data_IF_953901759759
#
_entry.id   IF_953901759759
#
_cell.length_a   1.000
_cell.length_b   1.000
_cell.length_c   1.000
_cell.angle_alpha   90.00
_cell.angle_beta   90.00
_cell.angle_gamma   90.00
#
_symmetry.space_group_name_H-M   'P 1'
#
loop_
_entity.id
_entity.type
_entity.pdbx_description
1 polymer ?
#
# COMPACT_ATOMS: atom_id res chain seq x y z
N UNK A 1 0.51 50.05 -2.96
CA UNK A 1 -0.36 49.13 -2.19
C UNK A 1 0.14 48.81 -0.71
N UNK A 2 -0.31 48.93 0.60
CA UNK A 2 0.45 48.83 1.30
C UNK A 2 0.43 47.45 2.05
N UNK A 3 1.28 46.92 2.49
CA UNK A 3 1.54 45.65 3.52
C UNK A 3 0.66 45.43 4.60
N UNK A 4 -0.37 44.82 4.47
CA UNK A 4 -0.94 44.32 5.85
C UNK A 4 -2.05 43.20 5.22
N UNK A 5 -1.51 42.14 5.65
CA UNK A 5 -2.21 40.93 6.23
C UNK A 5 -1.56 39.63 5.77
N UNK A 6 -0.40 39.65 6.70
CA UNK A 6 0.50 38.64 7.50
C UNK A 6 0.03 38.25 9.47
N UNK A 7 -1.32 38.00 9.13
CA UNK A 7 -1.36 37.33 10.66
C UNK A 7 -1.45 35.98 10.92
N UNK A 8 -0.55 35.30 10.85
CA UNK A 8 -1.12 34.40 11.12
C UNK A 8 0.07 32.93 10.96
N UNK A 9 1.12 33.66 10.35
CA UNK A 9 2.23 32.27 10.03
C UNK A 9 3.51 32.35 11.24
N UNK A 10 3.52 31.11 11.87
CA UNK A 10 4.38 31.14 13.20
C UNK A 10 5.77 31.36 12.43
N UNK A 11 6.58 31.78 13.09
CA UNK A 11 8.40 32.49 13.37
C UNK A 11 9.04 31.78 12.72
N UNK A 12 8.83 30.00 12.65
CA UNK A 12 9.65 29.12 11.31
C UNK A 12 9.11 29.26 10.47
N UNK A 13 7.70 29.67 9.81
CA UNK A 13 6.99 30.04 8.51
C UNK A 13 7.94 31.10 7.89
N UNK A 14 8.20 32.35 8.84
CA UNK A 14 8.71 33.15 8.42
C UNK A 14 10.31 33.15 8.02
N UNK A 15 10.97 32.23 9.13
CA UNK A 15 12.51 31.75 8.90
C UNK A 15 12.74 31.12 7.44
N UNK A 16 11.79 30.33 7.10
CA UNK A 16 12.11 29.55 6.15
C UNK A 16 11.50 30.50 4.23
N UNK A 17 10.41 31.58 4.42
CA UNK A 17 10.23 33.18 3.56
C UNK A 17 11.55 33.51 2.78
N UNK A 18 12.84 33.90 4.18
CA UNK A 18 13.37 34.47 3.99
C UNK A 18 15.11 34.06 3.85
N UNK A 19 14.98 32.58 3.54
CA UNK A 19 16.26 32.12 2.63
C UNK A 19 15.96 30.75 2.21
N UNK A 20 15.40 30.47 1.06
CA UNK A 20 14.71 29.78 0.47
C UNK A 20 15.74 28.95 -0.19
N UNK A 21 17.16 29.31 0.37
CA UNK A 21 18.85 28.23 -0.55
C UNK A 21 19.27 27.88 0.82
N UNK A 22 18.55 28.17 2.24
CA UNK A 22 18.65 27.16 3.03
C UNK A 22 18.40 26.08 2.95
N UNK A 23 18.42 25.11 2.16
CA UNK A 23 17.62 23.88 1.89
C UNK A 23 18.14 22.34 2.85
N UNK A 24 17.50 22.43 3.45
CA UNK A 24 17.95 20.68 4.60
C UNK A 24 18.03 19.53 3.58
N UNK A 25 18.30 19.87 2.40
CA UNK A 25 18.54 18.88 1.71
C UNK A 25 19.85 17.98 1.46
N UNK A 26 20.61 18.02 2.28
CA UNK A 26 22.09 17.89 2.81
C UNK A 26 21.76 16.91 3.82
N UNK A 27 21.35 16.99 4.56
CA UNK A 27 21.29 15.73 5.37
C UNK A 27 20.29 14.94 4.86
N UNK A 28 20.24 13.71 5.44
CA UNK A 28 19.37 12.19 4.80
C UNK A 28 18.96 12.27 5.78
N UNK A 29 17.44 13.08 5.74
CA UNK A 29 16.32 12.98 7.11
C UNK A 29 16.25 11.50 7.14
N UNK A 30 16.17 10.76 8.66
CA UNK A 30 15.73 9.69 9.23
C UNK A 30 14.53 9.14 8.54
N UNK A 31 14.76 8.29 7.49
CA UNK A 31 13.13 7.86 7.06
C UNK A 31 12.50 7.33 8.39
N UNK A 32 11.36 8.20 8.25
CA UNK A 32 10.14 8.13 9.48
C UNK A 32 9.84 6.84 9.83
N UNK A 33 9.67 6.00 8.71
CA UNK A 33 8.82 4.31 9.10
C UNK A 33 10.08 3.57 9.62
N UNK A 34 11.11 4.02 9.80
CA UNK A 34 12.60 3.20 10.13
C UNK A 34 12.69 4.10 11.83
N UNK A 35 11.95 4.55 12.78
CA UNK A 35 11.99 4.97 13.91
C UNK A 35 12.69 3.97 14.57
N UNK A 36 13.51 4.56 15.91
CA UNK A 36 14.07 3.51 16.31
C UNK A 36 14.75 2.34 15.64
N UNK A 37 15.47 1.91 14.95
CA UNK A 37 16.51 1.29 13.88
C UNK A 37 17.25 0.88 14.70
N UNK A 38 18.43 1.84 15.42
CA UNK A 38 19.21 1.30 16.33
C UNK A 38 18.65 0.17 17.23
N UNK A 39 17.83 0.24 18.13
CA UNK A 39 17.14 -0.29 19.28
C UNK A 39 16.60 -1.49 18.53
N UNK A 40 15.83 -1.52 17.48
CA UNK A 40 15.39 -2.51 16.59
C UNK A 40 16.29 -3.35 16.19
N UNK A 41 17.53 -3.18 15.82
CA UNK A 41 18.82 -3.70 15.28
C UNK A 41 19.61 -4.56 16.31
N UNK A 42 19.42 -3.84 17.57
CA UNK A 42 19.95 -4.13 18.53
C UNK A 42 19.24 -5.48 19.24
N UNK A 43 18.43 -6.09 19.23
CA UNK A 43 16.74 -6.08 18.97
C UNK A 43 17.56 -8.23 18.44
N UNK A 44 17.32 -7.01 17.66
CA UNK A 44 17.35 -8.83 16.00
C UNK A 44 18.89 -9.47 15.98
N UNK A 45 20.20 -8.43 16.56
CA UNK A 45 21.46 -8.95 17.05
C UNK A 45 20.95 -9.84 17.89
N UNK A 46 20.17 -9.62 18.90
CA UNK A 46 20.40 -10.91 20.33
C UNK A 46 19.63 -11.98 20.04
N UNK A 47 18.36 -11.51 19.15
CA UNK A 47 18.20 -12.65 18.60
C UNK A 47 18.64 -14.07 17.62
N UNK A 48 19.50 -13.22 17.07
CA UNK A 48 20.01 -13.71 15.79
C UNK A 48 21.21 -15.11 16.73
N UNK A 49 21.76 -13.99 17.80
CA UNK A 49 22.83 -14.80 18.68
C UNK A 49 22.11 -16.08 19.68
N UNK A 50 20.62 -16.06 19.97
CA UNK A 50 20.06 -16.96 20.81
C UNK A 50 19.87 -18.44 19.38
N UNK A 51 19.47 -17.89 18.35
CA UNK A 51 19.56 -19.30 17.08
C UNK A 51 21.06 -19.66 16.71
N UNK A 52 21.57 -18.73 17.15
CA UNK A 52 23.00 -19.47 16.61
C UNK A 52 23.92 -20.21 18.01
N UNK A 53 24.01 -20.05 18.89
CA UNK A 53 24.39 -20.18 20.45
C UNK A 53 23.73 -21.40 21.22
N UNK A 54 22.88 -22.12 20.59
CA UNK A 54 22.47 -23.15 21.58
C UNK A 54 23.75 -24.25 21.85
N UNK A 55 24.75 -24.26 22.36
CA UNK A 55 25.85 -24.48 23.01
C UNK A 55 26.04 -26.56 22.76
N UNK A 56 24.65 -27.00 22.69
CA UNK A 56 24.68 -28.68 22.48
C UNK A 56 24.51 -29.31 21.48
N UNK A 57 24.30 -28.60 20.06
CA UNK A 57 24.09 -28.86 18.65
C UNK A 57 24.86 -28.17 18.07
N UNK A 58 26.04 -29.43 17.44
CA UNK A 58 26.67 -29.42 16.14
C UNK A 58 25.96 -28.90 14.73
N UNK A 59 25.15 -28.83 14.95
CA UNK A 59 24.29 -28.14 13.58
C UNK A 59 23.91 -26.81 14.50
N UNK A 60 24.60 -26.10 13.59
CA UNK A 60 23.90 -24.63 13.55
C UNK A 60 22.93 -24.19 12.86
N UNK A 61 21.65 -24.13 13.55
CA UNK A 61 20.49 -23.75 13.19
C UNK A 61 20.55 -22.48 12.15
N UNK A 62 20.45 -23.19 10.92
CA UNK A 62 20.76 -22.74 9.22
C UNK A 62 20.31 -20.83 9.28
N UNK A 63 21.54 -20.45 8.45
CA UNK A 63 20.83 -19.42 7.65
C UNK A 63 19.82 -19.62 7.13
N UNK A 64 19.05 -20.95 6.97
CA UNK A 64 17.49 -20.56 6.76
C UNK A 64 16.44 -19.86 7.39
N UNK A 65 16.99 -19.77 8.85
CA UNK A 65 16.16 -19.25 10.00
C UNK A 65 15.74 -17.94 9.29
N UNK A 66 16.99 -17.38 8.99
CA UNK A 66 17.45 -15.43 8.99
C UNK A 66 16.74 -14.96 7.74
N UNK A 67 15.57 -15.40 7.07
CA UNK A 67 15.03 -14.80 6.21
C UNK A 67 14.99 -13.66 5.83
N UNK A 68 15.05 -12.92 5.03
CA UNK A 68 14.55 -11.72 4.58
C UNK A 68 13.10 -10.93 4.95
N UNK A 69 11.96 -11.86 5.22
CA UNK A 69 10.88 -12.33 5.29
C UNK A 69 10.58 -11.88 6.98
N UNK A 70 11.57 -12.63 7.73
CA UNK A 70 11.55 -12.78 9.20
C UNK A 70 11.75 -10.83 9.66
N UNK A 71 12.81 -10.57 8.85
CA UNK A 71 13.77 -9.52 9.18
C UNK A 71 13.02 -8.55 8.67
N UNK A 72 12.14 -8.38 8.06
CA UNK A 72 10.96 -7.35 7.57
C UNK A 72 9.80 -7.29 8.06
N UNK A 73 9.48 -8.78 8.79
CA UNK A 73 8.27 -8.99 10.24
C UNK A 73 8.85 -7.84 10.59
N UNK A 74 9.73 -8.18 11.19
CA UNK A 74 10.38 -7.84 12.73
C UNK A 74 10.33 -6.24 12.94
N UNK A 75 11.08 -5.67 11.83
CA UNK A 75 11.51 -4.17 11.24
C UNK A 75 10.05 -3.38 11.04
N UNK A 76 8.80 -3.84 10.76
CA UNK A 76 7.16 -3.32 10.76
C UNK A 76 6.76 -3.42 11.84
N UNK A 77 7.16 -4.20 13.15
CA UNK A 77 6.39 -4.62 14.21
C UNK A 77 6.81 -3.32 15.07
N UNK A 78 5.85 -2.70 16.34
CA UNK A 78 5.99 -2.02 16.84
C UNK A 78 7.11 -2.51 17.96
N UNK A 79 8.22 -1.17 18.65
CA UNK A 79 9.82 -2.16 19.16
C UNK A 79 8.94 -2.38 20.62
N UNK A 80 7.88 -2.29 21.47
CA UNK A 80 6.98 -2.93 22.41
C UNK A 80 7.60 -4.36 21.93
N UNK A 81 6.47 -4.66 21.02
CA UNK A 81 6.02 -6.03 20.94
C UNK A 81 7.42 -7.24 20.43
N UNK A 82 8.27 -6.40 20.05
CA UNK A 82 9.92 -6.74 19.13
C UNK A 82 10.46 -7.06 20.78
N UNK A 83 10.71 -5.92 21.21
CA UNK A 83 10.89 -6.60 22.61
C UNK A 83 10.25 -7.60 23.72
N UNK A 84 9.10 -8.30 23.28
CA UNK A 84 8.61 -9.45 23.95
C UNK A 84 8.79 -10.41 23.19
N UNK A 85 8.41 -10.34 21.99
CA UNK A 85 9.20 -11.48 20.96
C UNK A 85 10.34 -12.30 20.81
N UNK A 86 11.36 -10.75 21.68
CA UNK A 86 12.70 -11.35 21.95
C UNK A 86 12.85 -12.57 23.20
N UNK A 87 12.05 -12.05 24.47
CA UNK A 87 11.49 -12.46 25.40
C UNK A 87 11.19 -13.60 25.53
N UNK A 88 9.95 -14.04 25.03
CA UNK A 88 9.76 -15.19 24.12
C UNK A 88 10.71 -15.86 23.46
N UNK A 89 11.35 -15.70 23.05
CA UNK A 89 12.53 -16.75 22.02
C UNK A 89 13.65 -17.05 23.77
N UNK A 90 14.09 -15.74 24.13
CA UNK A 90 14.70 -16.36 25.33
C UNK A 90 14.16 -17.38 26.54
N UNK A 91 12.70 -17.56 26.43
CA UNK A 91 12.46 -18.52 27.42
C UNK A 91 12.07 -19.89 26.69
N UNK A 92 12.75 -20.21 25.19
CA UNK A 92 11.72 -20.84 24.59
C UNK A 92 13.01 -21.94 24.29
N UNK A 93 12.59 -23.38 24.09
CA UNK A 93 14.01 -24.01 23.36
C UNK A 93 13.62 -23.88 21.84
N UNK A 94 15.17 -23.98 21.16
CA UNK A 94 15.40 -23.76 19.59
C UNK A 94 14.49 -25.19 18.83
N UNK A 95 14.18 -25.87 19.56
CA UNK A 95 12.86 -26.95 18.69
C UNK A 95 11.44 -26.34 18.62
N UNK A 96 11.59 -25.72 19.51
CA UNK A 96 9.99 -25.14 20.14
C UNK A 96 9.86 -23.67 19.01
N UNK A 97 11.44 -23.24 18.86
CA UNK A 97 11.22 -21.14 18.37
C UNK A 97 10.97 -21.44 16.86
N UNK A 98 12.17 -22.41 16.36
CA UNK A 98 12.11 -22.73 15.15
C UNK A 98 11.10 -22.83 13.98
N UNK A 99 10.20 -23.70 14.13
CA UNK A 99 8.95 -24.08 13.73
C UNK A 99 8.30 -22.45 13.64
N UNK A 100 7.85 -21.81 14.70
CA UNK A 100 7.31 -20.34 15.16
C UNK A 100 8.51 -19.40 13.60
N UNK A 101 9.51 -19.37 13.62
CA UNK A 101 10.31 -18.48 12.86
C UNK A 101 10.01 -18.63 11.52
N UNK A 102 10.19 -20.11 11.25
CA UNK A 102 9.74 -20.57 9.32
C UNK A 102 8.22 -19.58 9.34
N UNK A 103 7.16 -19.79 9.97
CA UNK A 103 5.72 -20.15 9.83
C UNK A 103 6.03 -18.59 9.62
N UNK A 104 6.37 -17.51 10.75
CA UNK A 104 6.27 -16.13 10.27
C UNK A 104 7.14 -15.94 8.97
N UNK A 105 8.07 -16.63 8.67
CA UNK A 105 9.04 -16.21 7.08
C UNK A 105 7.40 -16.74 6.18
N UNK A 106 7.28 -17.84 5.86
CA UNK A 106 6.42 -17.93 5.44
C UNK A 106 4.99 -17.52 5.38
N UNK A 107 4.47 -17.12 5.98
CA UNK A 107 3.26 -15.98 6.21
C UNK A 107 3.44 -14.67 5.63
N UNK A 108 4.34 -14.19 6.18
CA UNK A 108 5.06 -12.87 5.27
C UNK A 108 5.83 -12.98 4.36
N UNK A 109 5.76 -14.04 3.17
CA UNK A 109 5.97 -14.26 1.58
C UNK A 109 4.61 -14.19 1.14
N UNK A 110 3.91 -15.27 2.15
CA UNK A 110 2.36 -15.06 1.31
C UNK A 110 1.62 -13.92 1.51
N UNK A 111 1.29 -13.30 2.52
CA UNK A 111 1.21 -11.74 2.48
C UNK A 111 1.76 -10.74 1.82
N UNK A 112 2.89 -10.54 1.41
CA UNK A 112 3.67 -9.92 0.03
C UNK A 112 2.97 -10.43 -1.39
N UNK A 113 3.06 -11.44 -1.47
CA UNK A 113 2.31 -12.26 -3.36
C UNK A 113 1.13 -11.56 -3.15
N UNK A 114 0.16 -12.05 -2.10
CA UNK A 114 -0.98 -11.86 -2.11
C UNK A 114 -1.62 -9.93 -2.16
N UNK A 115 -0.96 -9.32 -1.45
CA UNK A 115 -1.03 -7.62 -1.83
C UNK A 115 -0.49 -7.11 -3.08
N UNK A 116 0.20 -7.81 -3.77
CA UNK A 116 0.93 -7.11 -5.47
C UNK A 116 -0.39 -7.67 -5.69
N UNK A 117 -1.18 -6.62 -5.87
CA UNK A 117 -1.74 -7.07 -7.26
C UNK A 117 -1.44 -6.87 -8.33
N UNK A 118 -2.06 -8.21 -9.10
CA UNK A 118 -1.31 -8.53 -10.34
C UNK A 118 -1.29 -7.39 -11.50
N UNK A 119 0.09 -6.75 -11.71
CA UNK A 119 -0.45 -5.53 -12.72
C UNK A 119 -1.73 -5.96 -13.86
N UNK A 120 -1.93 -4.54 -13.50
CA UNK A 120 -3.39 -4.68 -14.67
C UNK A 120 -2.73 -5.07 -16.22
N UNK A 121 -3.10 -6.23 -16.31
CA UNK A 121 -3.29 -6.50 -17.99
C UNK A 121 -3.59 -5.41 -18.76
N UNK A 122 -2.73 -4.61 -19.27
CA UNK A 122 -3.05 -3.40 -20.51
C UNK A 122 -4.11 -3.96 -21.25
N UNK A 123 -5.50 -3.75 -20.59
CA UNK A 123 -6.29 -4.31 -21.81
C UNK A 123 -6.18 -3.31 -23.05
N UNK A 124 -5.56 -3.52 -23.71
CA UNK A 124 -5.52 -3.05 -24.87
C UNK A 124 -6.42 -2.46 -25.68
N UNK A 125 -6.68 -1.07 -25.09
CA UNK A 125 -8.10 -0.60 -25.85
C UNK A 125 -7.72 -0.24 -27.07
N UNK A 126 -7.73 -0.82 -27.68
CA UNK A 126 -7.47 -1.02 -29.32
C UNK A 126 -9.09 -0.75 -29.76
N UNK A 127 -9.06 0.32 -29.41
CA UNK A 127 -10.09 1.06 -30.42
C UNK A 127 -9.92 1.33 -31.73
N UNK A 128 -10.14 0.25 -32.56
CA UNK A 128 -9.87 0.27 -33.75
C UNK A 128 -10.96 1.28 -34.36
N UNK A 129 -10.17 2.19 -35.00
CA UNK A 129 -10.45 3.87 -35.47
C UNK A 129 -10.66 3.34 -37.19
N UNK A 130 -11.42 3.44 -37.67
CA UNK A 130 -11.35 3.07 -39.04
C UNK A 130 -10.67 3.74 -39.50
N UNK A 131 -9.59 3.81 -41.13
CA UNK A 131 -8.79 4.21 -41.56
C UNK A 131 -9.83 4.69 -42.74
N UNK A 132 -10.19 5.76 -42.60
CA UNK A 132 -10.46 6.24 -43.92
C UNK A 132 -9.32 6.94 -44.73
N UNK A 133 -8.97 5.84 -46.03
CA UNK A 133 -8.16 6.16 -46.88
C UNK A 133 -8.98 7.18 -48.16
N UNK A 134 -8.10 8.37 -47.86
CA UNK A 134 -8.17 9.33 -48.94
C UNK A 134 -6.96 9.94 -50.00
N UNK A 135 -6.82 9.84 -50.67
CA UNK A 135 -5.53 10.10 -51.89
C UNK A 135 -4.49 11.26 -51.17
N UNK A 136 -3.16 10.73 -51.57
CA UNK A 136 -1.85 11.51 -51.05
C UNK A 136 -2.08 12.67 -52.44
N UNK A 137 -1.71 13.79 -52.45
CA UNK A 137 -1.42 14.68 -53.41
C UNK A 137 -0.02 15.16 -52.91
N UNK A 138 1.12 15.26 -53.69
CA UNK A 138 2.46 15.97 -53.36
C UNK A 138 2.53 17.47 -53.89
N UNK A 139 2.82 18.15 -53.30
CA UNK A 139 4.36 18.02 -53.77
C UNK A 139 4.89 19.13 -52.86
N UNK A 140 6.20 18.76 -53.13
CA UNK A 140 7.60 20.26 -52.87
C UNK A 140 7.97 21.13 -51.91
N UNK A 141 8.72 20.72 -51.63
CA UNK A 141 10.22 21.49 -50.48
C UNK A 141 10.33 22.85 -51.37
N UNK A 142 10.07 23.84 -51.04
CA UNK A 142 11.62 25.07 -51.14
C UNK A 142 11.27 25.87 -49.32
N UNK A 143 12.67 26.26 -49.46
CA UNK A 143 13.35 27.10 -48.14
C UNK A 143 13.32 28.34 -48.62
N UNK A 144 12.80 29.55 -48.05
CA UNK A 144 13.41 30.77 -47.69
C UNK A 144 12.45 31.24 -46.95
N UNK A 145 13.46 32.02 -45.41
CA UNK A 145 13.75 33.56 -44.89
C UNK A 145 12.75 35.03 -45.62
N UNK A 146 11.68 35.28 -44.97
CA UNK A 146 11.79 36.67 -44.08
C UNK A 146 10.51 37.53 -44.02
N UNK A 147 11.06 37.99 -43.07
CA UNK A 147 9.58 38.96 -41.94
C UNK A 147 9.20 40.15 -42.56
N UNK A 148 8.55 40.87 -42.03
CA UNK A 148 7.18 40.97 -41.46
C UNK A 148 6.15 41.90 -42.03
N UNK A 149 5.09 41.58 -41.67
CA UNK A 149 4.15 43.22 -41.08
C UNK A 149 2.49 42.91 -41.35
N UNK A 150 2.02 43.31 -39.71
CA UNK A 150 0.71 44.13 -39.61
C UNK A 150 -0.67 43.60 -40.19
N UNK A 151 -1.48 43.41 -39.69
CA UNK A 151 -2.73 43.97 -39.37
C UNK A 151 -3.96 43.49 -40.15
N UNK A 152 -4.96 43.05 -39.19
CA UNK A 152 -6.28 43.74 -39.31
C UNK A 152 -7.29 42.99 -38.50
N UNK A 153 -7.84 43.47 -37.96
CA UNK A 153 -9.34 43.30 -36.75
C UNK A 153 -10.08 43.07 -37.91
N UNK A 154 -11.18 42.20 -37.62
CA UNK A 154 -12.58 42.32 -37.56
C UNK A 154 -13.92 40.89 -37.01
N UNK A 155 -14.34 41.31 -36.44
CA UNK A 155 -15.50 39.79 -35.98
C UNK A 155 -16.93 39.42 -36.89
N UNK A 156 -17.21 38.16 -37.11
CA UNK A 156 -18.29 37.50 -37.66
C UNK A 156 -19.24 36.86 -36.61
N UNK A 157 -20.26 36.23 -36.99
CA UNK A 157 -21.27 36.50 -35.68
C UNK A 157 -21.85 35.17 -34.96
N UNK A 158 -22.44 34.80 -34.46
CA UNK A 158 -23.61 33.90 -33.82
C UNK A 158 -24.63 34.41 -34.44
N UNK A 159 -25.32 33.23 -34.69
CA UNK A 159 -26.77 32.87 -35.11
C UNK A 159 -26.63 31.67 -34.72
N UNK A 160 -27.65 31.27 -33.79
CA UNK A 160 -28.68 29.91 -33.75
C UNK A 160 -29.86 30.56 -34.74
N UNK A 161 -30.63 28.89 -35.17
CA UNK A 161 -31.33 28.23 -33.70
C UNK A 161 -31.80 26.66 -34.09
N UNK A 162 -32.59 25.72 -33.40
CA UNK A 162 -33.46 25.30 -33.81
C UNK A 162 -34.04 24.62 -34.91
N UNK A 163 -34.14 22.94 -34.49
CA UNK A 163 -35.07 22.02 -35.00
C UNK A 163 -35.13 21.31 -34.77
N UNK A 164 -36.34 20.73 -33.55
CA UNK A 164 -37.18 19.30 -33.66
C UNK A 164 -37.89 19.04 -34.43
N UNK A 165 -37.93 17.94 -34.81
CA UNK A 165 -38.80 17.01 -35.48
C UNK A 165 -38.91 15.88 -34.89
N UNK A 166 -40.44 14.87 -34.16
CA UNK A 166 -40.71 13.51 -33.80
C UNK A 166 -40.90 12.60 -35.01
N UNK A 167 -40.70 11.31 -34.74
CA UNK A 167 -41.25 10.67 -35.72
C UNK A 167 -40.67 9.24 -35.52
N UNK A 168 -40.92 8.08 -35.28
CA UNK A 168 -42.84 7.28 -35.47
C UNK A 168 -42.71 6.11 -34.70
N UNK A 169 -43.33 5.43 -33.99
CA UNK A 169 -43.82 3.79 -33.92
C UNK A 169 -43.67 3.63 -35.88
N UNK A 170 -43.10 2.41 -35.79
CA UNK A 170 -43.57 0.69 -35.63
C UNK A 170 -43.25 -0.27 -35.29
N UNK A 171 -44.32 -1.30 -35.18
CA UNK A 171 -44.16 -2.82 -35.04
C UNK A 171 -43.33 -3.50 -35.94
N UNK A 172 -43.23 -4.67 -35.44
CA UNK A 172 -43.25 -5.97 -36.35
C UNK A 172 -42.41 -6.85 -35.82
N UNK A 173 -42.84 -8.02 -34.84
CA UNK A 173 -42.20 -9.30 -34.02
C UNK A 173 -41.24 -9.67 -34.60
N UNK A 174 -40.14 -10.48 -34.39
CA UNK A 174 -39.59 -11.72 -34.62
C UNK A 174 -39.60 -13.04 -33.45
N UNK A 175 -40.46 -14.28 -33.88
CA UNK A 175 -39.91 -15.42 -33.71
C UNK A 175 -39.60 -15.79 -32.42
N UNK A 176 -40.22 -16.36 -31.53
CA UNK A 176 -40.06 -17.40 -30.66
C UNK A 176 -39.31 -18.87 -31.56
N UNK A 177 -38.39 -18.93 -31.69
CA UNK A 177 -37.74 -20.37 -31.89
C UNK A 177 -37.10 -20.79 -30.30
N UNK A 178 -37.45 -21.72 -29.91
CA UNK A 178 -37.01 -22.76 -28.89
C UNK A 178 -35.75 -23.41 -29.74
N UNK A 179 -34.21 -23.36 -28.85
CA UNK A 179 -33.13 -24.07 -29.41
C UNK A 179 -32.67 -24.29 -28.22
N UNK A 180 -32.60 -25.83 -27.44
CA UNK A 180 -32.16 -26.65 -27.19
C UNK A 180 -30.78 -26.02 -26.31
N UNK A 181 -30.81 -26.53 -24.70
CA UNK A 181 -29.91 -25.91 -23.73
C UNK A 181 -28.86 -26.73 -24.10
N UNK A 182 -27.60 -25.79 -24.62
CA UNK A 182 -26.59 -26.43 -24.27
C UNK A 182 -26.09 -26.10 -22.35
N UNK A 183 -25.08 -26.80 -21.99
CA UNK A 183 -24.92 -26.04 -20.61
C UNK A 183 -23.59 -25.54 -20.97
N UNK A 184 -23.84 -24.32 -19.54
CA UNK A 184 -23.32 -22.65 -19.89
C UNK A 184 -21.80 -23.28 -19.37
N UNK A 185 -21.04 -23.13 -20.60
CA UNK A 185 -19.59 -23.17 -19.86
C UNK A 185 -19.33 -21.67 -18.61
N UNK A 186 -18.69 -22.04 -17.56
CA UNK A 186 -18.55 -21.02 -16.82
C UNK A 186 -18.20 -20.05 -17.42
N UNK A 187 -18.59 -19.02 -17.57
CA UNK A 187 -18.10 -17.70 -18.13
C UNK A 187 -17.36 -16.62 -16.67
N UNK A 188 -16.46 -16.32 -17.38
CA UNK A 188 -16.00 -15.65 -16.55
C UNK A 188 -16.59 -14.27 -16.16
N UNK A 189 -17.52 -14.63 -15.19
CA UNK A 189 -17.96 -13.15 -14.34
C UNK A 189 -16.89 -12.53 -13.75
N UNK A 190 -17.21 -11.11 -14.64
CA UNK A 190 -16.60 -9.93 -14.41
C UNK A 190 -16.40 -9.54 -13.37
N UNK A 191 -15.65 -10.06 -11.40
CA UNK A 191 -16.40 -9.28 -10.75
C UNK A 191 -16.46 -8.07 -10.76
N UNK A 192 -18.13 -7.55 -10.84
CA UNK A 192 -18.34 -5.95 -10.31
C UNK A 192 -17.93 -5.51 -9.52
N UNK A 193 -17.16 -4.41 -9.33
CA UNK A 193 -16.67 -3.63 -8.46
C UNK A 193 -18.09 -3.29 -7.95
N UNK A 194 -18.45 -2.81 -6.34
CA UNK A 194 -19.17 -1.96 -6.39
C UNK A 194 -19.55 -0.70 -6.58
N UNK A 195 -20.33 -0.29 -7.46
CA UNK A 195 -20.08 0.99 -7.53
C UNK A 195 -20.59 1.72 -6.89
N UNK A 196 -21.69 1.19 -5.84
CA UNK A 196 -22.26 2.57 -5.11
C UNK A 196 -21.34 2.61 -3.76
N UNK A 197 -20.42 1.82 -3.11
CA UNK A 197 -19.34 2.08 -2.57
C UNK A 197 -18.69 3.10 -2.89
N UNK A 198 -17.98 2.96 -4.57
CA UNK A 198 -17.15 4.14 -4.93
C UNK A 198 -18.11 5.23 -5.08
N UNK A 199 -19.12 5.60 -5.40
CA UNK A 199 -19.75 6.38 -5.16
C UNK A 199 -20.11 7.38 -3.98
N UNK A 200 -20.27 6.49 -2.58
CA UNK A 200 -20.11 7.02 -1.57
C UNK A 200 -18.68 7.27 -0.86
N UNK A 201 -17.66 6.59 -1.42
CA UNK A 201 -16.11 6.82 -1.02
C UNK A 201 -16.17 8.24 -1.45
N UNK A 202 -16.49 8.68 -3.27
CA UNK A 202 -16.08 9.97 -3.75
C UNK A 202 -16.79 11.33 -2.66
N UNK A 203 -17.94 11.26 -2.92
CA UNK A 203 -18.79 11.88 -1.78
C UNK A 203 -18.06 12.20 -0.46
N UNK A 204 -17.56 11.45 -0.01
CA UNK A 204 -16.99 11.16 1.72
C UNK A 204 -15.78 12.68 1.16
N UNK A 205 -15.35 11.87 0.07
CA UNK A 205 -13.96 13.15 -0.07
C UNK A 205 -14.47 14.00 -0.84
N UNK A 206 -15.38 14.46 -1.11
CA UNK A 206 -16.14 15.89 -2.26
C UNK A 206 -15.47 15.46 -3.26
N UNK A 207 -15.61 14.57 -4.26
CA UNK A 207 -14.67 13.92 -5.21
C UNK A 207 -13.21 15.14 -5.28
N UNK A 208 -12.57 14.57 -4.54
CA UNK A 208 -11.27 15.39 -4.39
C UNK A 208 -10.06 14.09 -3.78
N UNK A 209 -9.01 13.85 -4.27
CA UNK A 209 -8.05 13.32 -3.56
C UNK A 209 -7.40 13.75 -2.09
N UNK A 210 -7.74 12.94 -1.08
CA UNK A 210 -7.27 14.33 0.07
C UNK A 210 -5.83 13.95 0.38
N UNK A 211 -4.95 13.65 -0.44
CA UNK A 211 -3.58 14.04 -0.21
C UNK A 211 -3.16 15.07 -1.10
N UNK A 212 -3.49 15.37 -2.29
CA UNK A 212 -3.48 16.73 -3.55
C UNK A 212 -4.43 17.49 -3.37
N UNK A 213 -5.56 17.21 -2.74
CA UNK A 213 -6.89 18.17 -3.16
C UNK A 213 -7.51 18.15 -4.68
N UNK A 214 -6.66 17.21 -5.47
CA UNK A 214 -7.04 17.33 -7.07
C UNK A 214 -8.46 16.68 -6.58
N UNK A 215 -9.54 17.50 -8.11
CA UNK A 215 -10.88 16.46 -8.70
C UNK A 215 -10.96 15.64 -9.46
N UNK A 216 -9.42 15.09 -9.70
CA UNK A 216 -9.25 13.59 -10.44
C UNK A 216 -9.10 12.68 -9.86
N UNK A 217 -9.77 12.31 -9.07
CA UNK A 217 -9.76 11.05 -7.81
C UNK A 217 -10.23 9.94 -8.71
N UNK A 218 -9.75 8.62 -7.85
CA UNK A 218 -10.09 7.38 -8.09
C UNK A 218 -9.88 6.74 -6.66
N UNK A 219 -11.40 5.87 -6.69
CA UNK A 219 -11.49 5.38 -5.47
C UNK A 219 -10.43 4.14 -5.44
N UNK A 220 -9.10 3.93 -4.70
CA UNK A 220 -7.95 2.58 -4.54
C UNK A 220 -8.88 2.09 -3.49
N UNK A 221 -8.35 0.75 -3.39
CA UNK A 221 -9.31 -0.30 -2.64
C UNK A 221 -7.63 -0.32 -1.59
N UNK A 222 -8.53 -0.36 -0.14
CA UNK A 222 -7.15 -0.27 1.24
C UNK A 222 -6.75 -1.81 1.06
N UNK A 223 -7.81 -2.60 1.03
CA UNK A 223 -7.30 -4.07 0.97
C UNK A 223 -7.64 -4.33 -0.57
N UNK A 224 -6.43 -5.23 -1.36
CA UNK A 224 -6.64 -5.30 -2.81
C UNK A 224 -7.63 -5.93 -2.86
N UNK A 225 -8.45 -5.19 -4.33
CA UNK A 225 -9.55 -5.75 -4.80
C UNK A 225 -9.00 -7.33 -5.10
N UNK A 226 -8.62 -7.88 -5.47
CA UNK A 226 -8.26 -9.29 -6.20
C UNK A 226 -7.40 -10.00 -5.53
N UNK A 227 -7.60 -9.54 -4.19
CA UNK A 227 -7.16 -10.52 -3.13
C UNK A 227 -8.51 -10.74 -1.76
N UNK A 228 -9.78 -10.15 -2.40
CA UNK A 228 -10.95 -10.45 -1.48
C UNK A 228 -11.47 -12.23 -1.84
N UNK A 229 -11.50 -13.09 -2.32
CA UNK A 229 -11.25 -14.19 -2.26
C UNK A 229 -10.11 -15.26 -1.55
N UNK A 230 -9.14 -14.29 -1.31
CA UNK A 230 -8.16 -14.64 -0.56
C UNK A 230 -8.11 -14.33 0.44
N UNK A 231 -8.97 -13.66 1.50
CA UNK A 231 -9.09 -13.90 2.54
C UNK A 231 -9.10 -14.57 3.73
N UNK A 232 -9.46 -15.12 3.28
CA UNK A 232 -9.14 -16.82 4.74
C UNK A 232 -7.96 -17.11 4.32
N UNK A 233 -7.14 -17.45 3.38
CA UNK A 233 -5.56 -17.33 3.15
C UNK A 233 -4.52 -16.42 4.13
N UNK A 234 -5.00 -15.25 3.51
CA UNK A 234 -4.78 -13.63 4.44
C UNK A 234 -4.56 -13.56 5.87
N UNK A 235 -6.22 -13.75 6.60
CA UNK A 235 -6.38 -14.31 7.89
C UNK A 235 -5.60 -14.83 8.28
N UNK A 236 -5.05 -16.34 8.11
CA UNK A 236 -4.43 -17.30 8.55
C UNK A 236 -2.91 -17.07 8.68
N UNK A 237 -2.27 -15.79 7.53
CA UNK A 237 -1.12 -15.55 7.45
C UNK A 237 -0.77 -14.38 8.25
N UNK A 238 -2.12 -13.73 8.94
CA UNK A 238 -2.19 -12.52 9.92
C UNK A 238 -1.35 -13.18 11.11
N UNK A 239 -2.49 -14.20 11.20
CA UNK A 239 -2.49 -15.17 12.86
C UNK A 239 -1.10 -15.60 12.95
N UNK A 240 -0.42 -16.16 12.05
CA UNK A 240 1.19 -16.17 12.02
C UNK A 240 1.88 -15.61 12.26
N UNK A 241 1.54 -14.07 12.71
CA UNK A 241 2.38 -13.39 13.19
C UNK A 241 2.02 -12.56 14.36
N UNK A 242 1.71 -13.58 15.43
CA UNK A 242 0.75 -13.23 16.58
C UNK A 242 2.27 -13.14 17.70
N UNK A 243 3.07 -13.60 17.26
CA UNK A 243 4.36 -13.84 18.23
C UNK A 243 4.98 -12.50 18.00
N UNK A 244 5.02 -11.87 16.65
CA UNK A 244 5.75 -10.73 16.50
C UNK A 244 5.03 -9.45 16.68
N UNK A 245 3.78 -9.57 15.77
CA UNK A 245 2.83 -7.97 16.06
C UNK A 245 2.29 -7.87 17.35
N UNK A 246 2.02 -9.12 18.32
CA UNK A 246 1.15 -9.21 19.07
C UNK A 246 0.11 -9.43 18.95
N UNK A 247 -0.57 -10.47 19.84
CA UNK A 247 -2.19 -10.83 20.38
C UNK A 247 -3.21 -9.63 19.97
N UNK A 248 -3.02 -8.63 20.68
CA UNK A 248 -3.81 -7.67 21.03
C UNK A 248 -3.90 -6.83 19.18
N UNK A 249 -2.60 -6.63 18.30
CA UNK A 249 -2.84 -6.24 17.04
C UNK A 249 -2.81 -7.15 16.02
N UNK A 250 -2.91 -8.58 16.38
CA UNK A 250 -3.14 -9.44 15.00
C UNK A 250 -4.67 -9.58 15.40
N UNK A 251 -5.23 -9.64 16.56
CA UNK A 251 -7.02 -9.68 16.73
C UNK A 251 -7.47 -8.80 15.91
N UNK A 252 -6.97 -7.49 15.94
CA UNK A 252 -7.39 -5.99 15.43
C UNK A 252 -7.70 -6.42 13.97
N UNK A 253 -6.57 -6.88 13.25
CA UNK A 253 -6.45 -7.26 11.96
C UNK A 253 -7.39 -8.63 11.95
N UNK A 254 -7.38 -9.21 12.09
CA UNK A 254 -8.38 -10.40 11.93
C UNK A 254 -9.45 -10.29 11.90
N UNK A 255 -10.06 -9.09 12.90
CA UNK A 255 -11.53 -8.75 13.19
C UNK A 255 -11.80 -7.97 12.04
N UNK A 256 -11.28 -6.76 11.53
CA UNK A 256 -11.31 -5.95 10.52
C UNK A 256 -11.24 -6.61 9.32
N UNK A 257 -10.69 -7.56 9.09
CA UNK A 257 -10.78 -8.75 7.83
C UNK A 257 -12.19 -9.47 7.76
N UNK A 258 -12.57 -9.50 9.14
CA UNK A 258 -13.84 -10.53 9.09
C UNK A 258 -14.95 -9.71 8.99
N UNK A 259 -15.30 -8.83 9.83
CA UNK A 259 -16.23 -8.31 10.23
C UNK A 259 -16.64 -7.27 9.11
N UNK A 260 -15.71 -6.70 8.28
CA UNK A 260 -15.80 -5.82 7.34
C UNK A 260 -16.06 -6.34 6.05
N UNK A 261 -17.21 -5.77 4.94
CA UNK A 261 -17.28 -5.91 3.79
C UNK A 261 -16.12 -5.33 3.06
N UNK A 262 -15.32 -5.89 2.66
CA UNK A 262 -14.28 -5.76 1.63
C UNK A 262 -13.95 -5.22 0.52
N UNK A 263 -15.26 -4.73 0.06
CA UNK A 263 -15.92 -4.24 -0.93
C UNK A 263 -16.96 -2.85 -0.79
N UNK A 264 -16.30 -2.37 0.25
CA UNK A 264 -17.29 -1.51 1.15
C UNK A 264 -16.35 0.14 1.17
N UNK A 265 -17.06 1.02 1.42
CA UNK A 265 -16.50 2.34 1.41
C UNK A 265 -15.30 2.22 2.27
N UNK A 266 -16.03 1.64 3.88
CA UNK A 266 -14.82 1.38 4.90
C UNK A 266 -13.25 0.98 4.17
N UNK A 267 -13.14 0.49 2.85
CA UNK A 267 -11.72 -0.42 2.44
C UNK A 267 -11.52 0.41 1.01
N UNK A 268 -12.02 2.07 1.16
CA UNK A 268 -11.45 2.83 -0.13
C UNK A 268 -11.00 4.15 0.00
N UNK A 269 -10.11 4.63 -0.21
CA UNK A 269 -9.85 5.79 0.10
C UNK A 269 -9.64 6.45 -1.75
N UNK A 270 -10.10 7.69 -1.83
CA UNK A 270 -9.97 8.78 -3.23
C UNK A 270 -8.54 8.85 -3.59
N UNK A 271 -7.56 8.52 -4.21
CA UNK A 271 -6.46 8.61 -4.55
C UNK A 271 -6.59 9.29 -6.40
N UNK A 272 -5.47 10.07 -6.38
CA UNK A 272 -5.22 11.03 -7.82
C UNK A 272 -4.51 9.86 -8.29
N UNK A 273 -4.54 9.84 -9.55
CA UNK A 273 -3.94 8.70 -10.39
C UNK A 273 -2.53 8.13 -10.26
N UNK A 274 -1.58 9.41 -10.01
CA UNK A 274 -0.44 9.34 -9.83
C UNK A 274 -0.19 8.21 -8.21
N UNK A 275 -0.58 9.02 -6.67
CA UNK A 275 -0.23 8.23 -5.93
C UNK A 275 -1.53 7.29 -5.76
N UNK A 276 -2.23 6.69 -6.52
CA UNK A 276 -3.24 5.87 -6.04
C UNK A 276 -2.39 4.48 -7.04
N UNK A 277 -1.61 4.62 -8.42
CA UNK A 277 -0.58 3.69 -8.90
C UNK A 277 0.33 3.52 -7.72
N UNK A 278 0.90 4.66 -7.02
CA UNK A 278 2.24 4.14 -6.35
C UNK A 278 1.63 3.09 -4.87
N UNK A 279 0.42 3.88 -4.53
CA UNK A 279 -0.24 2.80 -3.80
C UNK A 279 -0.40 1.74 -3.80
N UNK A 280 -1.09 1.26 -4.49
CA UNK A 280 -1.30 0.10 -5.64
C UNK A 280 0.11 -0.69 -5.25
N UNK A 281 1.18 -0.28 -6.09
CA UNK A 281 2.57 -0.70 -6.39
C UNK A 281 3.22 -1.04 -5.08
N UNK A 282 2.64 -0.43 -3.87
CA UNK A 282 3.39 -0.02 -2.45
C UNK A 282 5.22 0.73 -2.39
N UNK A 283 4.42 1.21 -3.52
CA UNK A 283 5.56 2.67 -3.42
C UNK A 283 5.21 3.78 -2.76
N UNK A 284 3.70 4.09 -2.15
CA UNK A 284 3.61 5.17 -1.51
C UNK A 284 3.07 4.13 -0.02
N UNK A 285 3.14 4.35 1.07
CA UNK A 285 2.52 3.77 2.23
C UNK A 285 1.77 4.83 2.86
N UNK A 286 0.73 4.53 3.85
CA UNK A 286 -0.05 5.31 4.27
C UNK A 286 -0.41 4.85 6.04
N UNK A 287 0.47 5.61 6.71
CA UNK A 287 0.40 5.26 7.93
C UNK A 287 -0.69 5.50 8.63
N UNK A 288 -1.83 4.99 9.56
CA UNK A 288 -2.65 5.72 10.24
C UNK A 288 -1.92 6.01 11.80
N UNK A 289 -1.63 7.87 12.10
CA UNK A 289 -1.10 7.88 13.31
C UNK A 289 -2.31 9.00 14.21
N UNK A 290 -3.78 9.14 14.11
CA UNK A 290 -4.48 9.88 14.66
C UNK A 290 -5.65 9.68 14.43
N UNK A 291 -6.95 9.40 15.21
CA UNK A 291 -8.08 9.49 14.81
C UNK A 291 -9.18 9.95 15.86
N UNK A 292 -10.04 10.67 15.76
CA UNK A 292 -10.87 11.37 16.26
C UNK A 292 -12.04 11.97 15.51
N UNK A 293 -13.23 12.70 16.99
CA UNK A 293 -13.99 13.85 16.28
C UNK A 293 -13.49 14.96 16.55
N UNK A 294 -13.28 16.39 15.70
CA UNK A 294 -13.49 17.81 15.67
C UNK A 294 -14.56 17.98 16.24
N UNK A 295 -14.25 19.04 16.85
CA UNK A 295 -15.06 20.08 17.67
C UNK A 295 -16.23 20.56 16.69
N UNK A 296 -15.96 20.52 15.78
CA UNK A 296 -17.56 20.89 14.48
C UNK A 296 -18.26 19.49 14.42
N UNK A 297 -18.19 18.10 14.79
CA UNK A 297 -19.05 17.14 14.90
C UNK A 297 -18.29 16.36 13.48
N UNK A 298 -17.78 16.36 13.10
CA UNK A 298 -17.09 15.98 11.85
C UNK A 298 -15.96 14.84 12.43
N UNK A 299 -16.13 13.50 11.96
CA UNK A 299 -14.81 12.41 12.46
C UNK A 299 -13.67 12.47 11.16
N UNK A 300 -12.28 12.28 11.95
CA UNK A 300 -11.22 12.01 11.36
C UNK A 300 -10.56 11.08 10.99
N UNK A 301 -9.45 9.93 10.24
CA UNK A 301 -8.53 9.11 10.39
C UNK A 301 -7.44 10.23 9.54
N UNK A 302 -6.07 10.79 10.92
CA UNK A 302 -4.84 11.33 9.91
C UNK A 302 -3.97 9.65 9.57
N UNK A 303 -3.54 10.41 8.37
CA UNK A 303 -2.90 9.32 7.51
C UNK A 303 -1.19 10.38 7.73
N UNK A 304 -0.06 9.38 7.87
CA UNK A 304 1.43 10.03 7.25
C UNK A 304 1.71 9.23 6.04
N UNK A 305 1.91 10.12 4.94
CA UNK A 305 2.35 9.69 3.85
C UNK A 305 4.33 9.34 3.99
N UNK A 306 4.42 8.12 3.18
CA UNK A 306 5.95 7.89 3.38
C UNK A 306 5.79 7.06 2.34
N UNK A 307 7.07 7.39 1.57
CA UNK A 307 7.86 7.43 -0.12
C UNK A 307 8.84 6.10 0.22
N UNK A 308 8.31 4.83 -0.18
CA UNK A 308 8.68 3.67 -0.14
C UNK A 308 9.73 3.59 -1.65
N UNK A 309 10.59 3.75 -1.54
CA UNK A 309 11.53 3.92 -2.85
C UNK A 309 11.90 2.23 -3.09
N UNK A 310 11.87 2.02 -4.68
CA UNK A 310 12.23 0.55 -4.92
C UNK A 310 13.03 0.43 -5.52
N UNK A 311 13.81 -0.81 -5.37
CA UNK A 311 14.81 -1.57 -5.96
C UNK A 311 15.27 -1.33 -7.08
N UNK A 312 13.83 -1.74 -8.04
CA UNK A 312 13.98 -2.40 -9.67
C UNK A 312 15.14 -1.09 -10.50
N UNK A 313 16.02 -0.36 -10.39
CA UNK A 313 16.74 -0.24 -11.11
C UNK A 313 18.11 -0.48 -11.11
N UNK A 314 18.63 -0.95 -9.85
CA UNK A 314 19.97 -1.59 -9.86
C UNK A 314 20.29 -3.71 -9.87
N UNK A 315 20.49 -3.52 -11.59
CA UNK A 315 20.71 -4.87 -12.07
C UNK A 315 21.36 -6.10 -11.13
N UNK A 316 22.32 -5.82 -10.19
CA UNK A 316 22.63 -6.84 -9.23
C UNK A 316 21.71 -6.80 -7.90
N UNK A 317 20.76 -7.94 -7.45
CA UNK A 317 20.21 -7.79 -6.16
C UNK A 317 21.46 -7.69 -5.25
N UNK A 318 22.19 -6.86 -4.72
CA UNK A 318 22.33 -6.58 -3.45
C UNK A 318 22.17 -7.53 -2.24
N UNK A 319 22.13 -8.64 -2.91
CA UNK A 319 21.22 -9.50 -2.15
C UNK A 319 21.02 -9.39 -0.47
N UNK A 320 20.47 -9.39 0.10
CA UNK A 320 19.87 -9.54 1.89
C UNK A 320 20.95 -10.54 1.97
N UNK A 321 22.06 -10.13 3.13
CA UNK A 321 23.32 -10.94 3.31
C UNK A 321 22.65 -11.77 4.28
N UNK A 322 21.82 -12.12 4.26
CA UNK A 322 21.35 -13.40 5.23
C UNK A 322 21.63 -13.03 6.40
N UNK A 323 21.65 -11.90 7.05
CA UNK A 323 21.76 -11.29 8.21
C UNK A 323 20.61 -10.42 8.89
N UNK A 324 19.72 -11.57 9.65
CA UNK A 324 19.02 -10.71 10.56
C UNK A 324 19.17 -9.40 11.62
N UNK A 325 20.30 -8.96 11.46
CA UNK A 325 20.43 -7.68 12.04
C UNK A 325 20.75 -6.76 11.45
N UNK A 326 20.77 -7.05 10.33
CA UNK A 326 21.67 -6.08 8.91
C UNK A 326 20.48 -4.68 9.21
N UNK A 327 21.40 -3.97 9.14
CA UNK A 327 20.79 -2.09 9.51
C UNK A 327 20.10 -1.85 8.13
N UNK A 328 18.70 -1.30 8.29
CA UNK A 328 17.70 -1.21 7.06
C UNK A 328 18.40 0.13 6.67
N UNK A 329 18.89 0.89 6.88
CA UNK A 329 19.75 2.18 6.11
C UNK A 329 20.80 1.70 5.75
N UNK A 330 21.73 0.70 5.35
CA UNK A 330 22.92 0.66 4.66
C UNK A 330 22.32 0.17 3.82
N UNK A 331 21.02 -1.16 4.15
CA UNK A 331 20.61 -1.66 3.11
C UNK A 331 20.06 -0.27 1.95
N UNK A 332 18.86 0.66 2.59
CA UNK A 332 18.85 1.68 1.97
C UNK A 332 19.57 2.99 1.48
N UNK A 333 20.48 3.30 1.83
CA UNK A 333 21.47 3.93 1.81
C UNK A 333 22.46 4.33 0.04
N UNK A 334 22.58 2.57 -0.09
CA UNK A 334 23.22 2.24 -1.26
C UNK A 334 22.21 2.38 -2.60
N UNK A 335 20.88 3.30 -2.56
CA UNK A 335 20.04 3.19 -3.26
C UNK A 335 19.89 5.20 -3.57
N UNK A 336 21.28 5.48 -3.42
CA UNK A 336 21.58 6.85 -4.45
C UNK A 336 21.43 6.47 -5.38
N UNK A 337 20.46 7.19 -5.94
CA UNK A 337 20.59 8.16 -7.73
C UNK A 337 21.89 7.87 -8.10
N UNK A 338 22.19 7.25 -9.19
CA UNK A 338 23.31 7.58 -10.13
C UNK A 338 23.04 9.09 -10.14
N UNK A 339 24.07 10.04 -10.78
CA UNK A 339 24.23 10.66 -11.40
C UNK A 339 23.35 11.51 -12.16
N UNK A 340 23.10 10.59 -13.13
CA UNK A 340 21.56 10.33 -13.80
C UNK A 340 20.16 10.09 -13.21
N UNK A 341 19.34 11.05 -12.20
CA UNK A 341 18.71 11.51 -11.44
C UNK A 341 17.20 11.13 -12.20
N UNK A 342 17.00 9.97 -12.80
CA UNK A 342 15.34 9.94 -12.68
C UNK A 342 14.66 10.77 -12.05
N UNK A 343 14.08 12.07 -13.00
CA UNK A 343 13.16 12.50 -11.92
C UNK A 343 12.16 12.29 -11.26
N UNK A 344 12.06 12.13 -9.66
CA UNK A 344 11.53 11.73 -8.48
C UNK A 344 10.15 12.50 -9.17
N UNK A 345 9.13 11.07 -9.01
CA UNK A 345 7.95 11.57 -9.35
C UNK A 345 7.46 12.62 -7.78
N UNK A 346 7.67 14.16 -8.31
CA UNK A 346 6.88 14.64 -7.16
C UNK A 346 5.90 15.20 -7.41
N UNK A 347 5.33 14.87 -5.81
CA UNK A 347 3.62 15.01 -5.66
C UNK A 347 3.63 16.46 -5.45
N UNK A 348 2.79 17.12 -5.93
CA UNK A 348 2.51 18.42 -5.29
C UNK A 348 0.76 18.95 -4.83
N UNK A 349 0.73 19.26 -4.15
CA UNK A 349 -0.61 19.61 -3.50
C UNK A 349 -1.10 20.51 -4.26
N UNK A 350 -2.42 20.18 -5.38
CA UNK A 350 -3.87 21.32 -5.84
C UNK A 350 -3.99 22.53 -4.88
N UNK A 351 -3.56 22.23 -3.67
CA UNK A 351 -4.22 23.13 -2.66
C UNK A 351 -3.57 24.20 -1.72
N UNK A 352 -2.42 23.53 -1.62
CA UNK A 352 -1.02 24.26 -0.70
C UNK A 352 -0.37 25.00 -1.80
N UNK A 353 -0.30 24.49 -3.47
CA UNK A 353 1.21 24.81 -3.93
C UNK A 353 2.01 23.86 -3.50
N UNK A 354 2.48 23.15 -2.57
CA UNK A 354 3.89 22.43 -1.68
C UNK A 354 3.89 21.01 -2.26
N UNK A 355 5.00 20.65 -2.37
CA UNK A 355 5.60 19.57 -2.74
C UNK A 355 5.01 18.56 -1.40
N UNK A 356 4.52 17.16 -1.28
CA UNK A 356 4.42 16.17 -0.55
C UNK A 356 5.52 15.50 -0.45
N UNK A 357 6.20 15.89 1.07
CA UNK A 357 7.57 15.56 1.39
C UNK A 357 7.35 13.88 1.81
N UNK A 358 7.90 13.16 2.44
CA UNK A 358 8.10 12.01 3.57
C UNK A 358 7.61 12.46 4.38
N UNK A 359 6.92 11.87 5.50
CA UNK A 359 6.06 12.17 6.69
C UNK A 359 4.95 13.29 6.77
N UNK A 360 4.99 13.64 5.21
CA UNK A 360 3.66 14.57 5.31
C UNK A 360 2.02 14.28 5.90
N UNK A 361 1.47 14.82 6.36
CA UNK A 361 0.33 14.27 7.30
C UNK A 361 -1.33 14.68 6.69
N UNK A 362 -2.37 13.93 6.40
CA UNK A 362 -3.28 14.77 5.84
C UNK A 362 -3.98 14.06 6.70
N UNK A 363 -5.77 14.11 6.85
CA UNK A 363 -6.97 13.71 7.02
C UNK A 363 -8.14 13.23 5.85
N UNK A 364 -8.46 12.40 6.25
CA UNK A 364 -9.55 11.78 5.40
C UNK A 364 -10.98 12.23 6.91
N UNK A 365 -12.08 12.87 6.48
CA UNK A 365 -13.14 13.67 7.07
C UNK A 365 -14.29 13.06 6.76
N UNK A 366 -15.10 12.88 7.81
CA UNK A 366 -16.37 12.53 7.08
C UNK A 366 -17.57 12.94 8.47
N UNK A 367 -18.73 12.51 7.85
CA UNK A 367 -20.09 13.08 8.45
C UNK A 367 -20.24 12.16 9.98
N UNK A 368 -19.98 10.55 9.82
CA UNK A 368 -20.25 9.79 10.54
C UNK A 368 -19.24 8.84 10.97
N UNK A 369 -18.47 7.96 11.93
CA UNK A 369 -17.10 7.20 11.49
C UNK A 369 -17.59 5.92 10.95
N UNK A 370 -18.83 5.49 10.75
CA UNK A 370 -19.09 4.39 9.78
C UNK A 370 -18.80 4.94 8.45
N UNK A 371 -18.58 6.18 8.13
CA UNK A 371 -18.54 6.47 6.49
C UNK A 371 -16.51 6.54 6.12
N UNK A 372 -15.85 6.58 7.50
CA UNK A 372 -14.84 6.80 7.37
C UNK A 372 -13.91 4.95 6.37
N UNK A 373 -12.57 5.00 6.28
CA UNK A 373 -12.03 3.85 6.05
C UNK A 373 -11.53 3.14 7.45
N UNK A 374 -11.76 1.93 7.22
CA UNK A 374 -11.25 1.18 8.69
C UNK A 374 -9.72 1.35 8.94
N UNK A 375 -9.83 2.08 10.02
CA UNK A 375 -8.33 2.17 10.82
C UNK A 375 -7.19 1.32 10.70
N UNK A 376 -7.73 -0.36 11.10
CA UNK A 376 -6.99 -1.48 11.29
C UNK A 376 -6.63 -1.90 9.65
N UNK A 377 -7.43 -2.03 8.97
CA UNK A 377 -6.99 -2.11 7.50
C UNK A 377 -5.83 -0.97 6.74
N UNK A 378 -6.04 -0.03 7.47
CA UNK A 378 -4.91 0.67 7.08
C UNK A 378 -3.63 0.46 7.74
N UNK A 379 -3.44 0.24 8.60
CA UNK A 379 -2.23 -0.31 9.74
C UNK A 379 -1.79 -1.23 9.10
N UNK A 380 -2.45 -2.71 9.07
CA UNK A 380 -2.36 -3.96 7.86
C UNK A 380 -1.72 -3.53 6.62
N UNK A 381 -2.56 -2.87 5.99
CA UNK A 381 -1.72 -2.21 4.67
C UNK A 381 -0.18 -1.27 4.63
N UNK A 382 -0.09 -0.87 5.52
CA UNK A 382 1.17 -0.10 5.67
C UNK A 382 1.90 -1.00 6.10
N UNK A 383 1.79 -1.91 7.03
CA UNK A 383 2.74 -2.43 7.78
C UNK A 383 3.02 -3.70 6.40
N UNK A 384 2.40 -4.10 5.78
CA UNK A 384 2.67 -5.08 4.67
C UNK A 384 3.09 -4.27 3.37
N UNK A 385 2.69 -3.15 2.96
CA UNK A 385 3.83 -2.63 2.01
C UNK A 385 5.41 -1.99 2.74
N UNK A 386 5.56 -2.04 3.99
CA UNK A 386 6.55 -1.85 4.95
C UNK A 386 7.57 -2.88 4.54
N UNK A 387 6.93 -3.86 5.02
CA UNK A 387 7.52 -5.47 4.78
C UNK A 387 8.33 -5.48 3.01
N UNK A 388 7.44 -5.63 1.88
CA UNK A 388 7.14 -5.69 0.52
C UNK A 388 8.52 -4.93 0.22
N UNK A 389 8.76 -3.65 0.73
CA UNK A 389 9.74 -2.39 0.59
C UNK A 389 11.05 -2.86 1.25
N UNK A 390 11.06 -3.69 2.40
CA UNK A 390 12.12 -3.43 3.20
C UNK A 390 12.78 -5.05 2.43
N UNK A 391 12.30 -6.00 1.79
CA UNK A 391 12.43 -7.46 1.13
C UNK A 391 12.69 -6.97 -0.51
N UNK A 392 12.79 -5.57 -0.60
CA UNK A 392 13.29 -4.96 -2.10
C UNK A 392 11.64 -5.49 -3.28
N UNK A 393 10.69 -6.37 -2.93
CA UNK A 393 9.43 -6.29 -4.15
C UNK A 393 8.52 -5.35 -4.69
N UNK A 394 8.64 -4.17 -3.34
CA UNK A 394 7.84 -3.10 -3.70
C UNK A 394 7.80 -2.73 -5.38
N UNK A 395 7.34 -2.48 -5.84
CA UNK A 395 7.29 -1.39 -7.49
C UNK A 395 8.07 -2.64 -8.64
N UNK A 396 8.29 -4.03 -8.09
CA UNK A 396 8.96 -4.62 -9.28
C UNK A 396 7.28 -5.78 -9.82
N UNK A 397 7.47 -5.16 -11.20
CA UNK A 397 6.19 -5.42 -12.02
C UNK A 397 6.39 -7.51 -12.16
N UNK A 398 5.25 -8.26 -12.26
CA UNK A 398 5.23 -8.96 -12.58
C UNK A 398 6.04 -9.85 -13.76
N UNK A 399 6.57 -9.18 -14.74
CA UNK A 399 7.08 -9.62 -15.71
C UNK A 399 8.74 -9.28 -15.84
N UNK A 400 9.20 -9.08 -14.27
CA UNK A 400 10.80 -9.17 -14.53
C UNK A 400 10.95 -9.94 -13.53
N UNK A 401 10.03 -10.48 -12.71
CA UNK A 401 10.60 -11.71 -11.59
C UNK A 401 10.62 -13.08 -12.97
N UNK A 402 10.92 -13.20 -13.30
CA UNK A 402 12.19 -14.70 -13.94
C UNK A 402 11.35 -15.84 -13.39
N UNK A 403 10.77 -16.50 -14.09
CA UNK A 403 10.08 -18.12 -13.74
C UNK A 403 10.73 -18.84 -13.09
N UNK A 404 11.27 -18.83 -11.75
CA UNK A 404 12.11 -19.17 -11.00
C UNK A 404 10.68 -19.87 -10.12
N UNK A 405 10.22 -20.82 -10.94
CA UNK A 405 9.03 -22.05 -10.45
C UNK A 405 9.69 -22.41 -9.62
N UNK A 406 9.37 -22.24 -8.33
CA UNK A 406 9.37 -23.13 -7.18
C UNK A 406 7.65 -22.70 -6.85
N UNK A 407 6.79 -23.32 -7.54
CA UNK A 407 5.52 -23.69 -6.95
C UNK A 407 5.47 -23.71 -5.75
N UNK A 408 5.15 -23.00 -4.79
CA UNK A 408 4.60 -23.41 -3.25
C UNK A 408 3.18 -24.01 -3.93
N UNK A 409 3.41 -25.52 -3.38
CA UNK A 409 1.61 -25.84 -3.81
C UNK A 409 1.12 -25.42 -2.84
N UNK A 410 -0.27 -24.95 -3.36
CA UNK A 410 -1.32 -24.53 -2.35
C UNK A 410 -1.81 -26.00 -1.64
N UNK A 411 -1.36 -27.15 -1.89
CA UNK A 411 -1.78 -27.95 -0.75
C UNK A 411 -0.96 -28.11 0.79
N UNK A 412 0.61 -27.14 0.79
CA UNK A 412 1.11 -27.33 1.95
C UNK A 412 0.52 -26.12 2.88
N UNK A 413 -0.81 -25.51 2.95
CA UNK A 413 -1.36 -25.54 3.69
C UNK A 413 -3.50 -26.00 3.81
N UNK A 414 -3.24 -26.70 3.06
CA UNK A 414 -4.82 -27.50 3.48
C UNK A 414 -5.08 -28.08 4.82
N UNK A 415 -4.05 -27.85 5.62
CA UNK A 415 -3.69 -28.56 6.94
C UNK A 415 -4.23 -26.94 7.77
N UNK A 416 -5.09 -26.44 7.37
CA UNK A 416 -6.23 -25.22 7.89
C UNK A 416 -6.37 -25.34 9.46
N UNK A 417 -7.14 -26.85 9.59
CA UNK A 417 -7.53 -27.62 10.47
C UNK A 417 -6.50 -27.53 12.24
N UNK A 418 -5.18 -27.53 10.76
CA UNK A 418 -3.89 -27.73 12.03
C UNK A 418 -3.46 -26.26 12.61
N UNK A 419 -3.65 -25.65 11.79
CA UNK A 419 -3.50 -24.00 12.34
C UNK A 419 -4.16 -23.63 12.90
N UNK A 420 -5.60 -24.18 12.68
CA UNK A 420 -6.63 -23.24 13.89
C UNK A 420 -6.68 -23.83 14.90
N UNK A 421 -6.38 -25.32 14.89
CA UNK A 421 -5.95 -26.43 16.42
C UNK A 421 -5.04 -25.11 16.76
N UNK A 422 -3.71 -25.23 16.67
CA UNK A 422 -2.61 -24.68 16.56
C UNK A 422 -3.08 -23.03 17.40
N UNK A 423 -3.91 -22.48 16.47
CA UNK A 423 -4.29 -20.96 17.44
C UNK A 423 -5.20 -20.94 18.19
N UNK A 424 -6.07 -22.04 18.53
CA UNK A 424 -7.33 -22.67 19.70
C UNK A 424 -5.83 -22.97 20.66
N UNK A 425 -5.34 -23.54 20.67
CA UNK A 425 -4.27 -23.66 21.66
C UNK A 425 -3.13 -22.75 22.29
N UNK A 426 -2.02 -21.85 21.34
CA UNK A 426 -1.76 -20.69 21.64
C UNK A 426 -2.96 -19.64 22.58
N UNK A 427 -4.30 -19.59 21.97
CA UNK A 427 -4.78 -18.38 22.83
C UNK A 427 -5.15 -19.19 24.42
N UNK A 428 -5.66 -20.45 24.22
CA UNK A 428 -5.79 -21.37 25.47
C UNK A 428 -4.39 -21.28 26.93
N UNK A 429 -3.25 -20.98 25.92
CA UNK A 429 -2.34 -20.76 26.75
C UNK A 429 -1.85 -19.58 27.16
N UNK A 430 -2.02 -18.78 26.43
CA UNK A 430 -2.07 -17.40 26.38
C UNK A 430 -3.22 -16.67 27.65
N UNK A 431 -4.22 -17.91 27.42
CA UNK A 431 -5.41 -17.06 28.89
C UNK A 431 -4.86 -17.68 29.96
N UNK A 432 -4.51 -18.91 30.49
CA UNK A 432 -3.48 -19.49 31.42
C UNK A 432 -2.77 -18.97 32.46
N UNK A 433 -2.18 -17.81 31.94
CA UNK A 433 -1.11 -16.90 32.63
C UNK A 433 -1.35 -16.75 34.27
N UNK A 434 -0.68 -17.58 35.08
CA UNK A 434 -1.64 -17.76 36.41
C UNK A 434 -1.20 -15.90 36.65
N UNK A 435 -2.31 -15.58 37.50
CA UNK A 435 -2.54 -14.44 38.26
C UNK A 435 -1.49 -14.20 39.55
N UNK A 436 -0.53 -13.44 38.94
CA UNK A 436 0.49 -13.55 40.40
C UNK A 436 0.29 -13.36 41.65
N UNK A 437 0.01 -14.38 42.46
CA UNK A 437 -0.09 -14.49 43.69
C UNK A 437 0.37 -13.49 44.47
N UNK A 438 -0.39 -12.55 44.79
CA UNK A 438 0.41 -11.40 45.75
C UNK A 438 0.97 -11.68 47.17
N UNK A 439 1.88 -12.07 46.83
CA UNK A 439 3.08 -12.41 48.40
C UNK A 439 2.87 -11.71 49.66
N UNK A 440 1.98 -11.33 49.79
CA UNK A 440 1.95 -10.18 50.89
C UNK A 440 0.86 -11.20 51.85
N UNK A 441 0.61 -12.59 51.94
CA UNK A 441 -0.04 -13.81 52.86
C UNK A 441 1.35 -14.64 53.12
N UNK A 442 2.28 -14.24 53.43
CA UNK A 442 3.87 -14.63 54.47
C UNK A 442 3.38 -14.16 55.52
N UNK A 443 3.18 -13.80 56.59
CA UNK A 443 3.51 -13.96 57.92
C UNK A 443 3.22 -14.56 58.99
#
# INVERSE_FOLDING_TARGET
MTHSNQKGMSDEHLQEVDDPHKSSWSSVKPKLYLNNCKARVGILREIKRMTYLDGNTTSSLSDDLHTPYLWAACMSTDLSELEKFRDILKGSSMEDAGPSLMLISAAVQQLVALYKTPDHVEVDSAASSPSAKSPRREPATCNSKTIPTKSSNTPRPLSSPLQRSPGKADSRGRQQSAESGSPNSPGNQEKYRNKQAVQIAKQRDNATCPLLGTRYCEAAHIYPFASIEKKGTIVTSVHALIKVFGQGTVRRFCNALNTVNLDSTVSLICLDRIPHRMFDDGRLALQPIDRGTYTNGKHFIRLRVHFLQTQARQHEPRAWRYDLAQDPYELLENFQLGDDEPQGIRLVSSVTQREISDGHEFDITAKTQEDLPNWDLFDLKYRISLMNHLIGAAGISEEEIGESDKEVSDEEFEDIDVVEGAITKLEEIAEQRPEEVDEDDIA
#
